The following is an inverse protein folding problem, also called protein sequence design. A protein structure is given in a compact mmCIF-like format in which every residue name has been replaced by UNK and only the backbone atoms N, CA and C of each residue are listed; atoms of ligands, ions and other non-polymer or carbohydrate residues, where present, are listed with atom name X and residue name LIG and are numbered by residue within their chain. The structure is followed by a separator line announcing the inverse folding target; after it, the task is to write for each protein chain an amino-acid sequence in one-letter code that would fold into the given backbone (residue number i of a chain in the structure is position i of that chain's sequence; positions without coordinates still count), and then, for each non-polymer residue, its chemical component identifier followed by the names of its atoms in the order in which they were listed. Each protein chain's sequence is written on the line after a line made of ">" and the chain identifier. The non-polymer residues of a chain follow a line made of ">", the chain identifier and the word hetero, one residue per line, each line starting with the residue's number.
data_IF_809079780519
#
_entry.id   IF_809079780519
#
_cell.length_a   1.000
_cell.length_b   1.000
_cell.length_c   1.000
_cell.angle_alpha   90.00
_cell.angle_beta   90.00
_cell.angle_gamma   90.00
#
_symmetry.space_group_name_H-M   'P 1'
#
loop_
_entity.id
_entity.type
_entity.pdbx_description
1 polymer ?
#
# COMPACT_ATOMS: atom_id res chain seq x y z
N UNK A 1 -5.67 -9.16 3.79
CA UNK A 1 -5.43 -10.19 2.67
C UNK A 1 -4.01 -9.12 2.27
N UNK A 2 -4.37 -7.54 2.32
CA UNK A 2 -3.12 -6.87 1.38
C UNK A 2 -1.56 -6.85 2.24
N UNK A 3 -2.15 -6.73 3.66
CA UNK A 3 -1.19 -7.22 4.43
C UNK A 3 -0.24 -8.25 4.74
N UNK A 4 -0.41 -9.07 4.08
CA UNK A 4 0.58 -10.27 4.06
C UNK A 4 1.30 -10.38 3.07
N UNK A 5 1.09 -9.38 1.86
CA UNK A 5 2.00 -9.73 0.69
C UNK A 5 2.95 -8.31 0.98
N UNK A 6 2.55 -7.00 2.19
CA UNK A 6 3.60 -6.54 2.61
C UNK A 6 5.29 -6.18 2.01
N UNK A 7 5.96 -7.13 2.99
CA UNK A 7 6.97 -7.76 2.66
C UNK A 7 7.54 -7.90 1.51
N UNK A 8 6.86 -9.06 0.70
CA UNK A 8 6.88 -9.79 -0.57
C UNK A 8 7.42 -8.15 -1.71
N UNK A 9 6.47 -7.10 -1.28
CA UNK A 9 6.14 -6.12 -2.26
C UNK A 9 7.66 -5.37 -1.89
N UNK A 10 7.64 -5.20 -0.51
CA UNK A 10 8.53 -4.21 0.03
C UNK A 10 10.35 -4.76 -0.75
N UNK A 11 10.28 -6.02 -0.61
CA UNK A 11 11.99 -6.95 -1.04
C UNK A 11 11.59 -6.61 -2.68
N UNK A 12 10.52 -6.77 -3.17
CA UNK A 12 10.62 -6.51 -4.86
C UNK A 12 10.67 -5.32 -5.08
N UNK A 13 10.71 -4.01 -4.59
CA UNK A 13 10.28 -2.68 -4.22
C UNK A 13 11.63 -2.16 -4.12
N UNK A 14 13.12 -2.44 -3.05
CA UNK A 14 13.95 -1.90 -2.43
C UNK A 14 13.35 -0.81 -1.35
N UNK A 15 12.05 -0.98 -0.96
CA UNK A 15 11.24 -0.32 0.16
C UNK A 15 11.46 -0.81 1.23
N UNK A 16 11.47 0.56 2.33
CA UNK A 16 11.67 -0.07 3.97
C UNK A 16 9.95 -0.88 4.18
N UNK A 17 9.50 -2.15 5.14
CA UNK A 17 8.16 -2.30 5.53
C UNK A 17 7.30 -1.29 5.82
N UNK A 18 8.27 -0.82 6.57
CA UNK A 18 7.13 0.33 7.36
C UNK A 18 6.43 1.38 6.15
N UNK A 19 7.21 1.17 5.42
CA UNK A 19 6.59 2.68 4.09
C UNK A 19 5.74 2.17 3.31
N UNK A 20 5.85 0.60 3.20
CA UNK A 20 4.99 0.07 2.09
C UNK A 20 3.98 -0.16 3.01
N UNK A 21 3.86 -0.85 4.63
CA UNK A 21 2.81 -0.97 5.34
C UNK A 21 1.96 0.93 5.54
N UNK A 22 2.60 1.45 5.86
CA UNK A 22 2.00 2.98 6.05
C UNK A 22 1.18 3.35 4.55
N UNK A 23 1.63 3.34 3.71
CA UNK A 23 0.80 3.91 2.15
C UNK A 23 0.00 2.37 2.38
N UNK A 24 -0.12 1.01 2.21
CA UNK A 24 -1.14 0.31 2.38
C UNK A 24 -2.14 0.40 3.18
N UNK A 25 -1.86 1.19 4.51
CA UNK A 25 -2.84 2.09 5.42
C UNK A 25 -3.37 2.97 4.54
N UNK A 26 -2.85 3.80 4.14
CA UNK A 26 -3.07 4.96 3.76
C UNK A 26 -4.78 5.16 2.61
N UNK A 27 -4.06 4.04 1.44
CA UNK A 27 -4.72 3.40 0.31
C UNK A 27 -6.14 2.58 0.65
N UNK A 28 -6.30 2.40 2.05
CA UNK A 28 -7.32 1.63 2.70
C UNK A 28 -8.53 2.21 2.85
N UNK A 29 -9.53 2.05 2.18
CA UNK A 29 -10.91 2.36 2.11
C UNK A 29 -12.03 2.28 3.50
N UNK A 30 -11.55 2.63 4.05
CA UNK A 30 -12.83 2.09 5.38
C UNK A 30 -14.11 2.32 5.70
N UNK A 31 -15.33 1.93 5.23
CA UNK A 31 -16.90 1.97 5.26
C UNK A 31 -16.84 2.82 6.87
N UNK A 32 -17.95 3.49 6.46
CA UNK A 32 -18.32 4.17 7.67
C UNK A 32 -19.11 3.37 8.62
N UNK A 33 -19.44 2.63 8.41
CA UNK A 33 -20.00 1.50 8.97
C UNK A 33 -19.61 -0.04 8.58
N UNK A 34 -19.46 -1.18 9.61
CA UNK A 34 -18.85 -2.40 9.54
C UNK A 34 -19.93 -3.66 8.62
N UNK A 35 -21.20 -2.55 8.35
CA UNK A 35 -22.12 -3.25 7.68
C UNK A 35 -22.64 -2.74 6.41
N UNK A 36 -21.98 -2.02 6.22
CA UNK A 36 -21.69 -1.09 4.96
C UNK A 36 -20.97 -1.96 4.00
N UNK A 37 -19.69 -2.88 4.26
CA UNK A 37 -18.75 -3.72 3.93
C UNK A 37 -17.48 -3.55 4.54
N UNK A 38 -16.72 -4.24 3.69
CA UNK A 38 -15.35 -4.49 4.32
C UNK A 38 -14.55 -3.26 3.57
N UNK A 39 -13.11 -3.51 4.18
CA UNK A 39 -12.20 -2.44 4.01
C UNK A 39 -11.38 -2.79 2.52
N UNK A 40 -11.54 -1.94 1.58
CA UNK A 40 -10.67 -2.18 0.96
C UNK A 40 -9.70 -1.42 0.42
N UNK A 41 -8.76 -1.86 -0.56
CA UNK A 41 -7.18 -1.34 -0.86
C UNK A 41 -7.38 -0.63 -2.25
N UNK A 42 -7.50 0.81 -2.95
CA UNK A 42 -6.95 0.67 -4.02
C UNK A 42 -5.99 0.76 -4.56
N UNK A 43 -5.59 -0.01 -5.15
CA UNK A 43 -4.59 -0.61 -5.99
C UNK A 43 -3.83 -0.19 -6.67
N UNK A 44 -4.27 0.74 -7.26
CA UNK A 44 -4.46 1.59 -8.47
C UNK A 44 -3.58 2.69 -8.10
N UNK A 45 -3.55 3.10 -7.02
CA UNK A 45 -3.65 4.81 -6.56
C UNK A 45 -2.21 4.08 -5.56
N UNK A 46 -2.62 3.41 -4.46
CA UNK A 46 -1.15 2.35 -4.33
C UNK A 46 0.14 2.31 -5.47
N UNK A 47 0.01 1.55 -5.90
CA UNK A 47 1.03 1.76 -7.14
C UNK A 47 1.89 2.97 -7.88
N UNK A 48 0.78 3.74 -7.85
CA UNK A 48 1.41 4.56 -8.13
C UNK A 48 2.18 5.62 -7.50
N UNK A 49 1.79 5.44 -6.05
CA UNK A 49 2.22 5.78 -5.37
C UNK A 49 3.88 5.15 -4.38
N UNK A 50 3.88 3.73 -4.78
CA UNK A 50 5.20 3.26 -4.43
C UNK A 50 5.64 3.42 -5.64
N UNK A 51 5.70 3.51 -6.89
CA UNK A 51 5.85 4.09 -8.14
C UNK A 51 6.79 5.22 -8.04
N UNK A 52 6.00 6.34 -7.41
CA UNK A 52 6.69 7.73 -6.81
C UNK A 52 8.06 7.64 -5.93
N UNK A 53 7.78 6.73 -5.22
CA UNK A 53 8.95 6.64 -4.10
C UNK A 53 10.19 6.11 -4.61
N UNK A 54 9.93 4.66 -5.86
CA UNK A 54 10.70 4.77 -6.43
C UNK A 54 11.77 5.36 -7.46
N UNK A 55 10.78 6.75 -8.17
CA UNK A 55 11.44 6.73 -9.08
C UNK A 55 12.61 8.07 -8.32
N UNK A 56 11.99 8.56 -6.59
CA UNK A 56 12.34 9.79 -6.34
C UNK A 56 14.26 9.23 -5.84
N UNK A 57 14.08 7.69 -6.00
CA UNK A 57 15.56 7.21 -5.54
C UNK A 57 16.86 6.54 -6.57
N UNK A 58 15.78 7.08 -7.94
CA UNK A 58 16.73 6.51 -8.92
C UNK A 58 17.39 8.06 -9.30
N UNK A 59 18.50 8.94 -9.01
CA UNK A 59 18.76 10.12 -9.21
C UNK A 59 19.93 9.92 -8.46
#
# INVERSE_FOLDING_TARGET
>A
AAAWQIPRVAAARQLPVEQVAQLVAEYTHRPLASFLGQPVVNIVELNLALDALQGHRAK
#
